data_IF_018370858391
#
_entry.id   IF_018370858391
#
_cell.length_a   1.000
_cell.length_b   1.000
_cell.length_c   1.000
_cell.angle_alpha   90.00
_cell.angle_beta   90.00
_cell.angle_gamma   90.00
#
_symmetry.space_group_name_H-M   'P 1'
#
loop_
_entity.id
_entity.type
_entity.pdbx_description
1 polymer ?
#
# COMPACT_ATOMS: atom_id res chain seq x y z
N UNK A 1 -31.51 7.51 -13.85
CA UNK A 1 -31.69 7.98 -14.92
C UNK A 1 -33.10 7.83 -15.50
N UNK A 2 -34.22 7.21 -14.95
CA UNK A 2 -35.36 7.16 -15.44
C UNK A 2 -36.10 8.20 -14.83
N UNK A 3 -35.74 8.63 -13.51
CA UNK A 3 -36.80 9.28 -12.89
C UNK A 3 -36.55 10.73 -12.92
N UNK A 4 -35.35 11.18 -13.19
CA UNK A 4 -35.36 12.95 -13.70
C UNK A 4 -35.45 13.19 -15.11
N UNK A 5 -35.28 12.23 -16.06
CA UNK A 5 -36.36 12.55 -17.25
C UNK A 5 -37.64 12.66 -17.53
N UNK A 6 -37.77 11.23 -16.28
CA UNK A 6 -39.48 11.41 -16.67
C UNK A 6 -40.14 12.84 -15.79
N UNK A 7 -39.43 13.26 -14.74
CA UNK A 7 -39.82 14.59 -14.00
C UNK A 7 -39.33 16.10 -14.85
N UNK A 8 -38.78 15.56 -16.09
CA UNK A 8 -38.31 16.95 -16.68
C UNK A 8 -39.04 16.93 -18.11
N UNK A 9 -39.54 15.77 -18.47
CA UNK A 9 -40.96 15.53 -19.26
C UNK A 9 -42.34 16.03 -18.98
N UNK A 10 -42.13 15.75 -17.32
CA UNK A 10 -43.56 16.07 -17.05
C UNK A 10 -43.73 17.39 -17.11
N UNK A 11 -42.68 18.25 -16.34
CA UNK A 11 -42.78 19.42 -16.08
C UNK A 11 -42.71 19.99 -17.54
N UNK A 12 -42.38 19.75 -18.57
CA UNK A 12 -42.21 20.23 -20.21
C UNK A 12 -43.99 20.17 -20.67
N UNK A 13 -44.43 19.04 -20.50
CA UNK A 13 -45.71 18.37 -20.61
C UNK A 13 -46.57 19.18 -19.85
N UNK A 14 -46.62 19.52 -18.43
CA UNK A 14 -47.14 20.58 -17.74
C UNK A 14 -47.44 21.81 -18.11
N UNK A 15 -45.99 22.33 -18.58
CA UNK A 15 -45.91 23.93 -18.82
C UNK A 15 -46.64 24.15 -20.06
N UNK A 16 -46.80 23.32 -21.29
CA UNK A 16 -47.12 23.09 -22.49
C UNK A 16 -48.65 23.38 -22.40
N UNK A 17 -49.09 22.40 -21.47
CA UNK A 17 -50.54 22.27 -21.29
C UNK A 17 -50.90 23.82 -20.52
N UNK A 18 -50.61 24.31 -19.49
CA UNK A 18 -50.91 25.47 -18.96
C UNK A 18 -50.33 26.79 -19.69
N UNK A 19 -49.99 26.53 -20.75
CA UNK A 19 -49.65 27.58 -21.55
C UNK A 19 -50.69 27.73 -23.36
N UNK A 20 -51.17 26.35 -23.49
CA UNK A 20 -51.64 26.23 -24.44
C UNK A 20 -53.70 26.31 -23.97
N UNK A 21 -53.66 25.90 -22.89
CA UNK A 21 -55.07 26.31 -21.96
C UNK A 21 -55.55 27.87 -22.24
N UNK A 22 -55.25 28.64 -22.01
CA UNK A 22 -55.79 30.18 -22.66
C UNK A 22 -56.06 30.58 -24.29
N UNK A 23 -54.93 29.40 -24.87
CA UNK A 23 -54.86 29.67 -26.09
C UNK A 23 -55.89 29.20 -27.01
N UNK A 24 -56.60 27.85 -26.72
CA UNK A 24 -57.67 27.50 -26.82
C UNK A 24 -59.05 28.13 -26.58
N UNK A 25 -59.46 29.08 -25.30
CA UNK A 25 -60.31 30.12 -25.25
C UNK A 25 -60.00 31.13 -26.91
N UNK A 26 -61.21 30.28 -27.62
CA UNK A 26 -61.34 31.32 -28.98
C UNK A 26 -61.45 32.61 -28.64
N UNK A 27 -60.44 33.80 -28.94
CA UNK A 27 -60.56 35.20 -29.31
C UNK A 27 -61.01 35.32 -30.62
N UNK A 28 -61.95 35.84 -31.19
CA UNK A 28 -63.18 36.05 -32.47
C UNK A 28 -62.17 36.28 -33.71
N UNK A 29 -61.07 36.41 -33.87
CA UNK A 29 -60.62 36.66 -35.27
C UNK A 29 -59.49 35.34 -35.94
N UNK A 30 -60.16 34.79 -36.58
CA UNK A 30 -59.29 33.74 -37.15
C UNK A 30 -58.05 34.22 -38.13
N UNK A 31 -56.75 34.40 -37.10
CA UNK A 31 -55.22 34.46 -38.16
C UNK A 31 -54.71 32.73 -37.57
N UNK A 32 -54.36 31.54 -38.33
CA UNK A 32 -53.96 30.78 -37.88
C UNK A 32 -51.94 30.55 -37.62
N UNK A 33 -51.78 31.82 -37.73
CA UNK A 33 -50.12 32.25 -37.77
C UNK A 33 -49.30 32.41 -36.49
N UNK A 34 -50.63 32.46 -35.25
CA UNK A 34 -49.76 32.76 -33.60
C UNK A 34 -49.47 30.93 -33.10
N UNK A 35 -50.05 30.23 -33.66
CA UNK A 35 -49.70 28.67 -32.89
C UNK A 35 -48.36 28.17 -33.31
N UNK A 36 -48.09 28.99 -34.53
CA UNK A 36 -46.54 28.23 -35.29
C UNK A 36 -45.47 28.84 -34.70
N UNK A 37 -45.87 30.36 -34.10
CA UNK A 37 -44.80 30.91 -33.34
C UNK A 37 -44.92 30.47 -31.96
N UNK A 38 -45.38 30.37 -31.40
CA UNK A 38 -45.94 29.74 -29.89
C UNK A 38 -45.19 28.01 -29.94
N UNK A 39 -45.09 27.41 -31.00
CA UNK A 39 -44.74 25.83 -30.91
C UNK A 39 -42.99 26.06 -31.07
N UNK A 40 -42.90 27.34 -32.07
CA UNK A 40 -41.04 28.07 -32.64
C UNK A 40 -40.67 27.87 -31.24
N UNK A 41 -41.07 28.59 -30.70
CA UNK A 41 -40.54 29.50 -29.22
C UNK A 41 -40.24 28.40 -28.39
N UNK A 42 -40.97 27.18 -28.24
CA UNK A 42 -41.44 26.38 -27.20
C UNK A 42 -40.06 25.64 -27.63
N UNK A 43 -39.88 24.98 -28.96
CA UNK A 43 -39.26 24.00 -29.72
C UNK A 43 -37.70 24.80 -29.57
N UNK A 44 -37.22 26.57 -29.51
CA UNK A 44 -35.84 27.22 -29.02
C UNK A 44 -35.82 27.02 -27.98
N UNK A 45 -36.65 27.20 -26.96
CA UNK A 45 -36.24 27.00 -25.70
C UNK A 45 -36.24 25.39 -24.99
N UNK A 46 -36.62 24.64 -25.58
CA UNK A 46 -36.21 23.25 -25.40
C UNK A 46 -34.83 22.96 -25.85
N UNK A 47 -34.55 23.35 -27.40
CA UNK A 47 -33.21 22.92 -27.81
C UNK A 47 -31.94 23.76 -27.41
N UNK A 48 -32.90 24.97 -27.27
CA UNK A 48 -31.39 26.30 -26.37
C UNK A 48 -31.28 25.46 -25.05
N UNK A 49 -32.49 25.41 -23.67
CA UNK A 49 -31.69 24.42 -23.11
C UNK A 49 -31.09 23.16 -23.12
N UNK A 50 -31.52 22.34 -23.94
CA UNK A 50 -29.99 21.27 -24.09
C UNK A 50 -28.86 21.44 -24.63
N UNK A 51 -28.55 22.36 -25.52
CA UNK A 51 -28.03 23.01 -26.10
C UNK A 51 -26.41 24.17 -24.66
N UNK A 52 -27.28 24.79 -24.47
CA UNK A 52 -26.73 25.31 -22.89
C UNK A 52 -26.25 24.37 -21.73
N UNK A 53 -27.00 23.36 -21.41
CA UNK A 53 -27.17 22.80 -20.94
C UNK A 53 -25.38 22.03 -21.17
N UNK A 54 -25.39 21.47 -22.47
CA UNK A 54 -24.22 20.45 -22.94
C UNK A 54 -23.22 21.45 -22.93
N UNK A 55 -23.36 23.04 -23.34
CA UNK A 55 -21.95 23.95 -23.57
C UNK A 55 -21.73 24.21 -22.07
N UNK A 56 -22.73 24.32 -20.59
CA UNK A 56 -21.98 25.01 -19.96
C UNK A 56 -22.45 23.47 -18.73
N UNK A 57 -22.71 22.60 -19.17
CA UNK A 57 -22.48 21.50 -17.63
C UNK A 57 -20.74 20.78 -17.82
N UNK A 58 -20.42 21.08 -16.95
CA UNK A 58 -18.75 20.25 -16.59
C UNK A 58 -18.90 19.10 -16.06
N UNK A 59 -20.11 18.00 -16.57
CA UNK A 59 -20.16 16.69 -15.86
C UNK A 59 -19.89 16.04 -16.79
N UNK A 60 -18.70 15.19 -16.62
CA UNK A 60 -18.07 14.04 -17.74
C UNK A 60 -18.67 12.84 -17.47
N UNK A 61 -19.92 12.61 -17.73
CA UNK A 61 -20.11 10.90 -18.38
C UNK A 61 -18.98 10.08 -18.50
N UNK A 62 -18.29 10.26 -18.80
CA UNK A 62 -16.93 9.47 -19.16
C UNK A 62 -16.46 8.89 -17.40
N UNK A 63 -16.79 9.35 -16.47
CA UNK A 63 -16.38 9.00 -15.30
C UNK A 63 -16.23 7.76 -14.92
N UNK A 64 -17.76 7.45 -15.60
CA UNK A 64 -18.64 5.82 -15.10
C UNK A 64 -17.88 4.69 -15.88
N UNK A 65 -17.11 4.86 -16.78
CA UNK A 65 -16.51 3.72 -17.82
C UNK A 65 -15.17 4.12 -17.08
N UNK A 66 -14.57 5.14 -16.71
CA UNK A 66 -13.04 4.96 -16.07
C UNK A 66 -12.41 4.27 -14.98
N UNK A 67 -13.80 4.53 -14.15
CA UNK A 67 -14.11 4.16 -12.63
C UNK A 67 -13.59 2.00 -13.28
N UNK A 68 -14.89 1.27 -14.30
CA UNK A 68 -14.67 0.25 -14.64
C UNK A 68 -12.73 -0.41 -14.78
N UNK A 69 -12.23 0.54 -15.45
CA UNK A 69 -11.08 0.09 -16.59
C UNK A 69 -9.68 0.32 -15.21
N UNK A 70 -10.00 0.68 -13.79
CA UNK A 70 -9.05 0.83 -12.77
C UNK A 70 -8.14 -0.55 -12.58
N UNK A 71 -7.19 -0.46 -12.26
CA UNK A 71 -6.16 -1.72 -11.62
C UNK A 71 -6.95 -2.54 -10.86
N UNK A 72 -7.64 -1.77 -9.95
CA UNK A 72 -8.63 -2.01 -8.26
C UNK A 72 -9.40 -2.81 -9.37
N UNK A 73 -10.61 -1.80 -10.09
CA UNK A 73 -11.69 -2.92 -10.96
C UNK A 73 -11.44 -4.04 -11.52
N UNK A 74 -10.32 -4.10 -12.26
CA UNK A 74 -9.93 -5.29 -13.03
C UNK A 74 -9.55 -6.58 -12.51
N UNK A 75 -8.60 -6.21 -11.10
CA UNK A 75 -8.27 -7.14 -10.32
C UNK A 75 -9.49 -7.92 -9.61
N UNK A 76 -10.20 -7.03 -9.05
CA UNK A 76 -12.01 -7.64 -8.60
C UNK A 76 -12.46 -8.04 -9.61
N UNK A 77 -12.78 -7.91 -10.85
CA UNK A 77 -13.05 -8.72 -11.84
C UNK A 77 -12.59 -10.31 -11.67
N UNK A 78 -11.35 -9.98 -11.94
CA UNK A 78 -10.29 -11.36 -12.32
C UNK A 78 -10.48 -12.34 -10.61
N UNK A 79 -10.46 -11.45 -9.91
CA UNK A 79 -10.92 -12.44 -8.79
C UNK A 79 -11.90 -13.23 -8.48
N UNK A 80 -12.83 -12.71 -9.39
CA UNK A 80 -14.75 -13.02 -9.14
C UNK A 80 -14.54 -14.03 -10.28
N UNK A 81 -14.00 -13.95 -11.50
CA UNK A 81 -14.15 -15.13 -12.57
C UNK A 81 -13.74 -16.03 -11.88
N UNK A 82 -11.84 -15.83 -11.47
CA UNK A 82 -11.95 -17.14 -10.45
C UNK A 82 -12.16 -17.49 -9.32
N UNK A 83 -13.05 -17.07 -8.76
CA UNK A 83 -13.81 -17.63 -7.74
C UNK A 83 -15.17 -18.94 -8.90
N UNK A 84 -15.56 -19.09 -9.92
CA UNK A 84 -16.09 -19.96 -10.95
C UNK A 84 -15.26 -20.64 -11.50
N UNK A 85 -13.89 -19.66 -11.73
CA UNK A 85 -12.43 -21.22 -12.42
C UNK A 85 -11.35 -21.29 -11.64
N UNK A 86 -12.27 -22.17 -10.35
CA UNK A 86 -10.62 -22.29 -9.62
C UNK A 86 -9.89 -23.24 -9.91
N UNK A 87 -9.74 -23.77 -10.51
CA UNK A 87 -8.65 -24.67 -11.30
C UNK A 87 -7.55 -23.61 -12.05
N UNK A 88 -7.60 -22.58 -12.76
CA UNK A 88 -7.30 -21.90 -13.56
C UNK A 88 -5.68 -21.04 -12.90
N UNK A 89 -4.43 -22.06 -12.81
CA UNK A 89 -3.36 -21.71 -12.08
C UNK A 89 -2.97 -20.47 -12.58
N UNK A 90 -2.95 -20.29 -14.10
CA UNK A 90 -2.61 -19.03 -14.86
C UNK A 90 -2.87 -17.38 -14.05
N UNK A 91 -4.31 -17.63 -13.99
CA UNK A 91 -4.98 -16.46 -12.86
C UNK A 91 -4.60 -16.23 -12.10
N UNK A 92 -4.81 -17.65 -10.93
CA UNK A 92 -4.18 -17.06 -9.76
C UNK A 92 -2.68 -16.72 -9.99
N UNK A 93 -1.57 -17.02 -10.24
CA UNK A 93 -0.08 -16.20 -10.67
C UNK A 93 -0.93 -14.61 -10.99
N UNK A 94 -1.46 -14.43 -11.72
CA UNK A 94 -2.08 -13.08 -12.62
C UNK A 94 -2.44 -12.09 -11.29
N UNK A 95 -3.68 -12.87 -10.71
CA UNK A 95 -4.11 -12.51 -9.48
C UNK A 95 -3.12 -12.04 -7.99
N UNK A 96 -2.49 -13.24 -8.10
CA UNK A 96 -1.28 -12.66 -6.95
C UNK A 96 -0.30 -11.08 -6.98
N UNK A 97 -0.19 -11.71 -8.69
CA UNK A 97 0.77 -10.09 -9.28
C UNK A 97 0.29 -8.74 -8.93
N UNK A 98 -0.99 -8.63 -9.40
CA UNK A 98 -2.19 -7.83 -9.04
C UNK A 98 -2.03 -7.11 -8.17
N UNK A 99 -2.05 -8.35 -6.63
CA UNK A 99 -2.43 -7.85 -5.51
C UNK A 99 -1.28 -7.47 -5.21
N UNK A 100 -0.35 -7.74 -5.71
CA UNK A 100 1.24 -7.42 -5.41
C UNK A 100 1.78 -5.75 -5.66
N UNK A 101 1.03 -5.71 -6.67
CA UNK A 101 0.99 -4.16 -7.42
C UNK A 101 0.50 -3.18 -6.36
N UNK A 102 -0.71 -3.79 -6.12
CA UNK A 102 -1.50 -2.58 -5.62
C UNK A 102 -1.27 -2.81 -4.04
N UNK A 103 -0.41 -3.26 -4.03
CA UNK A 103 0.10 -3.44 -2.14
C UNK A 103 -0.82 -4.26 -1.38
N UNK A 104 -1.61 -4.79 -1.98
CA UNK A 104 -2.49 -5.91 -1.17
C UNK A 104 -1.98 -7.23 -0.72
N UNK A 105 -0.98 -7.05 -0.07
CA UNK A 105 0.01 -8.11 0.34
C UNK A 105 -0.62 -9.45 0.88
N UNK A 106 -1.80 -9.21 1.65
CA UNK A 106 -2.55 -10.08 2.26
C UNK A 106 -3.25 -11.02 1.47
N UNK A 107 -4.24 -10.49 0.13
CA UNK A 107 -4.75 -10.82 -0.76
C UNK A 107 -3.71 -11.56 -1.92
N UNK A 108 -2.40 -10.94 -1.95
CA UNK A 108 -1.41 -11.44 -2.93
C UNK A 108 -1.03 -13.16 -2.30
N UNK A 109 -0.87 -12.96 -1.20
CA UNK A 109 -0.30 -14.16 -0.34
C UNK A 109 -1.55 -15.32 -0.72
N UNK A 110 -2.62 -15.20 -0.55
CA UNK A 110 -3.66 -16.12 -0.70
C UNK A 110 -3.85 -16.84 -1.86
N UNK A 111 -3.75 -16.01 -2.97
CA UNK A 111 -3.71 -15.69 -4.56
C UNK A 111 -2.44 -17.11 -4.57
N UNK A 112 -1.15 -16.34 -4.75
CA UNK A 112 0.41 -17.17 -4.96
C UNK A 112 0.03 -18.50 -4.08
N UNK A 113 -0.43 -18.82 -2.83
CA UNK A 113 -0.91 -19.94 -2.48
C UNK A 113 -1.15 -20.86 -2.93
N UNK A 114 -2.87 -20.46 -3.53
CA UNK A 114 -3.77 -20.64 -4.43
C UNK A 114 -2.84 -21.39 -5.74
N UNK A 115 -2.33 -20.73 -6.09
CA UNK A 115 -1.31 -21.09 -7.36
C UNK A 115 -0.39 -22.13 -7.09
N UNK A 116 0.00 -22.04 -6.08
CA UNK A 116 1.27 -22.80 -5.46
C UNK A 116 0.55 -24.45 -5.20
N UNK A 117 -0.98 -24.28 -4.46
CA UNK A 117 -1.49 -25.75 -4.02
C UNK A 117 -2.02 -26.39 -5.52
N UNK A 118 -2.49 -25.66 -6.85
CA UNK A 118 -2.74 -26.00 -7.82
C UNK A 118 -1.84 -26.85 -8.61
N UNK A 119 -0.51 -26.35 -8.34
CA UNK A 119 0.84 -26.93 -8.81
C UNK A 119 1.10 -27.93 -8.59
N UNK A 120 1.09 -28.27 -7.03
CA UNK A 120 1.03 -29.70 -6.24
C UNK A 120 2.22 -29.18 -5.48
N UNK A 121 2.43 -28.42 -4.96
CA UNK A 121 3.38 -27.15 -4.09
C UNK A 121 4.72 -27.21 -5.24
N UNK A 122 4.41 -26.56 -6.22
CA UNK A 122 6.59 -27.20 -7.49
C UNK A 122 5.95 -25.58 -7.68
N UNK A 123 5.03 -24.69 -7.35
CA UNK A 123 5.36 -23.42 -8.50
C UNK A 123 6.14 -22.31 -7.92
N UNK A 124 8.10 -22.03 -8.52
CA UNK A 124 8.38 -21.67 -8.43
C UNK A 124 8.11 -19.75 -8.35
N UNK A 125 6.83 -18.96 -9.39
CA UNK A 125 6.76 -18.08 -9.30
C UNK A 125 5.56 -17.61 -8.50
N UNK A 126 4.70 -18.67 -7.65
CA UNK A 126 3.96 -18.54 -6.55
C UNK A 126 4.73 -18.60 -5.39
N UNK A 127 6.14 -19.57 -5.08
CA UNK A 127 7.12 -19.68 -3.95
C UNK A 127 7.85 -18.23 -3.80
N UNK A 128 8.19 -17.50 -4.68
CA UNK A 128 8.80 -16.13 -4.90
C UNK A 128 7.75 -15.15 -4.48
N UNK A 129 6.53 -15.11 -5.37
CA UNK A 129 5.67 -14.39 -4.72
C UNK A 129 5.20 -14.00 -3.33
N UNK A 130 5.60 -15.19 -2.48
CA UNK A 130 5.02 -15.27 -0.85
C UNK A 130 6.42 -14.62 -0.67
N UNK A 131 7.46 -15.25 -1.18
CA UNK A 131 8.55 -14.83 -0.57
C UNK A 131 9.22 -13.39 -0.58
N UNK A 132 8.96 -13.02 -2.00
CA UNK A 132 9.41 -11.12 -1.86
C UNK A 132 8.15 -10.25 -0.88
N UNK A 133 6.91 -10.66 -0.44
CA UNK A 133 5.98 -10.02 0.01
C UNK A 133 6.48 -10.25 1.68
N UNK A 134 6.52 -11.27 2.03
CA UNK A 134 7.20 -11.53 3.24
C UNK A 134 8.59 -10.90 3.74
N UNK A 135 9.51 -10.89 2.87
CA UNK A 135 10.76 -10.23 3.41
C UNK A 135 10.81 -8.42 2.98
N UNK A 136 10.03 -8.28 2.09
CA UNK A 136 9.82 -6.81 2.03
C UNK A 136 8.80 -6.17 3.15
N UNK A 137 7.98 -7.43 3.65
CA UNK A 137 7.59 -6.17 5.27
C UNK A 137 8.16 -6.59 6.46
N UNK A 138 9.03 -7.15 6.36
CA UNK A 138 10.08 -7.67 7.54
C UNK A 138 11.22 -8.28 6.70
N UNK A 139 12.43 -7.73 6.80
CA UNK A 139 13.94 -8.38 6.35
C UNK A 139 14.47 -9.27 6.91
N UNK A 140 13.46 -9.47 9.05
CA UNK A 140 14.38 -10.50 9.42
C UNK A 140 13.09 -11.90 9.17
N UNK A 141 11.90 -12.22 8.06
CA UNK A 141 11.69 -12.86 7.29
C UNK A 141 12.84 -13.63 6.28
N UNK A 142 13.71 -12.98 6.00
CA UNK A 142 14.59 -13.82 5.75
C UNK A 142 14.91 -14.68 5.89
N UNK A 143 15.39 -14.93 7.65
CA UNK A 143 15.96 -15.83 8.19
C UNK A 143 14.54 -16.86 8.27
N UNK A 144 13.39 -16.20 8.67
CA UNK A 144 11.92 -16.66 8.60
C UNK A 144 11.66 -17.57 7.51
N UNK A 145 10.76 -17.44 7.46
CA UNK A 145 9.84 -17.96 6.60
C UNK A 145 9.88 -17.60 5.04
N UNK A 146 10.40 -16.44 4.65
CA UNK A 146 10.50 -15.96 3.60
C UNK A 146 12.18 -16.87 3.03
N UNK A 147 13.15 -16.63 3.63
CA UNK A 147 13.99 -17.45 3.53
C UNK A 147 13.95 -18.60 2.86
N UNK A 148 13.02 -20.04 3.71
CA UNK A 148 12.84 -21.29 3.65
C UNK A 148 12.21 -21.31 2.77
N UNK A 149 11.19 -20.41 1.83
CA UNK A 149 10.31 -19.97 0.71
C UNK A 149 11.74 -20.22 -0.24
N UNK A 150 12.74 -19.32 -0.28
CA UNK A 150 13.85 -18.89 -0.92
C UNK A 150 14.69 -20.47 -1.52
N UNK A 151 14.67 -21.10 -0.50
CA UNK A 151 15.09 -22.67 -0.65
C UNK A 151 14.78 -23.64 -0.88
N UNK A 152 12.90 -23.86 -0.78
CA UNK A 152 12.23 -24.21 -1.71
C UNK A 152 12.35 -23.88 -3.38
N UNK A 153 12.28 -22.69 -3.38
CA UNK A 153 12.76 -22.19 -4.82
C UNK A 153 13.68 -22.94 -5.63
N UNK A 154 14.61 -22.93 -4.69
CA UNK A 154 16.37 -23.19 -5.25
C UNK A 154 16.08 -24.88 -5.58
N UNK A 155 15.22 -25.80 -4.75
CA UNK A 155 15.17 -27.09 -4.78
C UNK A 155 14.17 -26.86 -5.64
N UNK A 156 13.46 -26.41 -6.00
CA UNK A 156 12.22 -26.61 -7.41
C UNK A 156 12.97 -26.02 -8.31
N UNK A 157 13.91 -25.12 -8.61
CA UNK A 157 14.66 -24.62 -9.58
C UNK A 157 16.26 -24.64 -9.45
N UNK A 158 17.49 -25.27 -9.24
CA UNK A 158 18.74 -25.23 -8.84
C UNK A 158 19.65 -24.49 -9.86
N UNK A 159 18.81 -23.49 -10.57
CA UNK A 159 19.38 -22.76 -11.89
C UNK A 159 19.08 -21.39 -11.50
N UNK A 160 18.10 -21.32 -10.16
CA UNK A 160 18.06 -20.05 -10.47
C UNK A 160 18.60 -18.82 -9.43
N UNK A 161 18.96 -17.86 -10.35
CA UNK A 161 19.96 -17.31 -9.53
C UNK A 161 19.68 -16.06 -8.34
N UNK A 162 17.83 -15.49 -8.58
CA UNK A 162 17.06 -15.25 -7.24
C UNK A 162 17.35 -15.95 -6.09
N UNK A 163 16.78 -17.53 -6.36
CA UNK A 163 16.81 -18.61 -5.52
C UNK A 163 18.04 -18.71 -4.74
N UNK A 164 19.21 -18.87 -5.36
CA UNK A 164 20.43 -19.07 -4.79
C UNK A 164 21.05 -17.74 -4.26
N UNK A 165 20.93 -16.44 -4.69
CA UNK A 165 20.96 -15.90 -3.65
C UNK A 165 20.26 -15.12 -2.77
N UNK A 166 19.29 -15.61 -2.40
CA UNK A 166 18.43 -15.27 -1.06
C UNK A 166 18.04 -16.32 0.09
N UNK A 167 18.82 -17.57 -1.20
CA UNK A 167 18.73 -18.99 -0.01
C UNK A 167 20.42 -18.89 0.71
N UNK A 168 21.43 -18.02 -0.04
CA UNK A 168 22.90 -17.59 0.48
C UNK A 168 22.71 -16.50 1.67
N UNK A 169 22.19 -15.50 1.82
CA UNK A 169 21.53 -14.58 2.83
C UNK A 169 20.50 -15.19 3.66
N UNK A 170 19.55 -15.90 3.30
CA UNK A 170 19.16 -17.15 4.37
C UNK A 170 19.91 -17.50 5.37
N UNK A 171 20.73 -18.31 4.67
CA UNK A 171 22.01 -19.07 5.56
C UNK A 171 22.41 -18.39 6.50
N UNK A 172 23.25 -17.23 5.71
CA UNK A 172 24.27 -15.99 6.30
C UNK A 172 23.21 -15.28 7.80
N UNK A 173 22.20 -15.03 7.38
CA UNK A 173 21.40 -14.87 8.40
C UNK A 173 20.33 -15.73 9.89
N UNK A 174 21.01 -17.22 9.10
CA UNK A 174 20.71 -17.88 10.46
C UNK A 174 21.82 -18.35 11.21
N UNK A 175 23.34 -18.14 10.49
CA UNK A 175 24.36 -18.22 11.15
C UNK A 175 24.86 -19.39 10.55
N UNK A 176 24.19 -20.43 9.44
CA UNK A 176 24.89 -21.01 8.33
C UNK A 176 25.93 -21.22 7.68
N UNK A 177 26.58 -20.75 8.71
CA UNK A 177 28.15 -20.59 7.93
C UNK A 177 28.63 -21.10 6.44
N UNK A 178 29.04 -22.45 7.02
CA UNK A 178 29.35 -23.39 5.74
C UNK A 178 28.81 -23.45 4.68
N UNK A 179 27.07 -23.43 4.73
CA UNK A 179 26.16 -23.11 3.38
C UNK A 179 26.24 -22.14 3.09
N UNK A 180 26.50 -21.13 3.51
CA UNK A 180 26.19 -19.50 3.26
C UNK A 180 27.54 -19.32 2.14
N UNK A 181 28.76 -19.84 2.57
CA UNK A 181 29.97 -19.31 2.06
C UNK A 181 30.14 -20.33 0.82
N UNK A 182 29.83 -21.49 0.69
CA UNK A 182 29.39 -22.41 -0.29
C UNK A 182 28.94 -22.03 -1.32
N UNK A 183 27.26 -21.37 -1.19
CA UNK A 183 26.04 -20.99 -2.03
C UNK A 183 26.91 -19.15 -2.70
N UNK A 184 27.70 -18.69 -1.65
CA UNK A 184 28.23 -16.87 -2.01
C UNK A 184 29.67 -17.97 -3.43
N UNK A 185 29.91 -18.84 -2.89
CA UNK A 185 31.35 -18.61 -3.81
C UNK A 185 30.81 -19.94 -5.57
N UNK A 186 29.79 -20.44 -5.18
CA UNK A 186 29.02 -20.77 -6.26
C UNK A 186 28.07 -19.44 -7.43
N UNK A 187 27.69 -18.62 -6.71
CA UNK A 187 27.25 -17.38 -7.38
C UNK A 187 28.94 -16.62 -7.94
N UNK A 188 29.96 -16.35 -7.24
CA UNK A 188 30.66 -15.88 -7.86
C UNK A 188 31.24 -16.36 -8.54
N UNK A 189 31.58 -18.13 -9.10
CA UNK A 189 32.11 -18.64 -10.13
C UNK A 189 31.25 -18.26 -11.34
N UNK A 190 30.00 -18.03 -11.23
CA UNK A 190 28.65 -17.76 -12.36
C UNK A 190 29.38 -15.70 -12.97
N UNK A 191 29.79 -15.38 -12.23
CA UNK A 191 30.44 -14.17 -12.63
C UNK A 191 29.47 -13.15 -12.89
N UNK A 192 29.03 -12.92 -11.58
CA UNK A 192 27.83 -12.06 -11.24
C UNK A 192 28.34 -10.79 -11.46
N UNK A 193 27.32 -10.01 -11.84
CA UNK A 193 27.29 -8.56 -11.79
C UNK A 193 27.87 -7.42 -10.82
N UNK A 194 28.69 -6.26 -11.08
CA UNK A 194 29.62 -6.09 -9.96
C UNK A 194 28.61 -5.23 -8.79
N UNK A 195 27.14 -4.84 -8.54
CA UNK A 195 26.49 -5.15 -7.57
C UNK A 195 26.43 -5.88 -6.67
N UNK A 196 26.13 -6.78 -7.31
CA UNK A 196 25.77 -8.61 -6.33
C UNK A 196 27.36 -8.86 -6.25
N UNK A 197 28.00 -8.81 -6.73
CA UNK A 197 29.40 -9.35 -6.17
C UNK A 197 29.58 -8.42 -5.32
N UNK A 198 29.45 -6.99 -4.82
CA UNK A 198 29.94 -6.73 -4.03
C UNK A 198 29.04 -7.00 -2.72
N UNK A 199 27.67 -7.29 -2.99
CA UNK A 199 26.78 -8.29 -1.89
C UNK A 199 27.25 -9.13 -1.60
N UNK A 200 27.82 -9.68 -2.18
CA UNK A 200 28.24 -11.34 -1.75
C UNK A 200 29.69 -11.17 -0.99
N UNK A 201 30.71 -10.32 -1.27
CA UNK A 201 32.06 -9.87 -0.85
C UNK A 201 31.68 -9.74 0.74
N UNK A 202 30.58 -8.44 0.17
CA UNK A 202 30.26 -8.13 2.12
C UNK A 202 29.53 -9.43 2.92
N UNK A 203 28.80 -10.05 2.73
CA UNK A 203 28.40 -11.40 2.92
C UNK A 203 29.49 -12.27 3.89
N UNK A 204 30.54 -12.93 2.90
CA UNK A 204 31.83 -13.34 3.52
C UNK A 204 32.35 -13.10 4.31
N UNK A 205 32.96 -11.19 3.73
CA UNK A 205 33.41 -10.67 5.20
C UNK A 205 32.78 -10.62 6.46
N UNK A 206 31.63 -10.71 6.84
CA UNK A 206 30.90 -11.12 8.05
C UNK A 206 30.76 -12.15 8.20
N UNK A 207 31.14 -13.59 7.41
CA UNK A 207 31.83 -14.99 7.88
C UNK A 207 32.71 -15.05 8.34
N UNK A 208 33.53 -14.05 8.01
CA UNK A 208 35.23 -14.60 8.21
C UNK A 208 35.31 -13.71 9.59
N UNK A 209 34.76 -12.81 10.14
CA UNK A 209 34.36 -11.54 10.94
C UNK A 209 34.41 -12.97 12.41
N UNK A 210 34.73 -12.63 13.66
CA UNK A 210 35.09 -13.62 14.95
C UNK A 210 33.57 -13.84 15.20
N UNK A 211 32.93 -14.84 15.56
CA UNK A 211 32.06 -14.87 16.18
C UNK A 211 31.58 -14.44 17.19
N UNK A 212 30.60 -13.38 16.89
CA UNK A 212 30.13 -12.28 17.84
C UNK A 212 29.33 -13.41 18.70
N UNK A 213 29.72 -13.43 20.33
CA UNK A 213 28.85 -14.18 21.25
C UNK A 213 27.45 -13.89 20.81
N UNK A 214 26.68 -15.38 20.42
CA UNK A 214 25.32 -16.14 20.52
C UNK A 214 24.31 -14.96 20.47
N UNK A 215 23.38 -15.10 19.12
CA UNK A 215 22.48 -14.32 18.59
C UNK A 215 21.77 -13.04 18.78
N UNK A 216 22.80 -11.93 18.78
CA UNK A 216 22.49 -10.70 17.77
C UNK A 216 23.38 -10.31 16.86
N UNK A 217 23.17 -11.15 15.83
CA UNK A 217 23.98 -10.61 14.32
C UNK A 217 23.20 -8.70 14.78
N UNK A 218 24.24 -8.00 15.00
CA UNK A 218 23.76 -6.66 14.62
C UNK A 218 23.76 -6.40 13.34
N UNK A 219 22.53 -5.93 13.13
CA UNK A 219 22.77 -4.95 11.86
C UNK A 219 23.73 -4.75 10.94
N UNK A 220 23.78 -4.78 9.72
CA UNK A 220 24.69 -4.35 9.01
C UNK A 220 25.42 -2.97 9.42
N UNK A 221 26.43 -2.96 9.82
CA UNK A 221 26.89 -1.65 9.99
C UNK A 221 26.42 -0.38 9.95
N UNK A 222 25.99 -0.29 11.09
CA UNK A 222 26.27 1.26 11.52
C UNK A 222 27.26 1.72 11.22
N UNK A 223 28.31 3.13 10.43
CA UNK A 223 29.43 3.85 9.99
C UNK A 223 29.31 4.24 11.66
N UNK A 224 30.34 4.52 12.37
CA UNK A 224 30.63 5.07 13.23
C UNK A 224 30.80 6.44 12.71
N UNK A 225 30.32 6.88 11.90
CA UNK A 225 30.53 8.22 11.06
C UNK A 225 29.47 9.18 10.91
N UNK A 226 28.12 8.92 11.18
CA UNK A 226 27.62 9.71 11.88
C UNK A 226 26.59 10.18 12.94
N UNK A 227 27.95 10.20 13.87
CA UNK A 227 26.95 10.21 15.25
C UNK A 227 27.01 11.74 16.14
N UNK A 228 27.10 12.47 14.08
CA UNK A 228 25.68 13.86 14.35
C UNK A 228 25.10 14.14 13.40
N UNK A 229 24.45 12.78 13.64
CA UNK A 229 23.24 12.95 13.41
C UNK A 229 21.74 13.90 13.87
N UNK A 230 20.77 14.17 12.70
CA UNK A 230 19.31 14.62 13.49
C UNK A 230 18.77 13.52 13.85
N UNK A 231 18.21 13.75 15.19
CA UNK A 231 17.37 12.85 16.19
C UNK A 231 16.24 13.77 16.72
N UNK A 232 15.46 12.76 16.84
CA UNK A 232 13.93 12.91 17.67
C UNK A 232 13.86 12.61 18.68
N UNK A 233 13.65 12.84 20.03
CA UNK A 233 13.74 12.20 21.26
C UNK A 233 12.36 12.40 22.38
N UNK A 234 11.59 11.80 22.06
CA UNK A 234 10.31 12.24 23.01
C UNK A 234 9.80 11.05 24.02
N UNK A 235 8.99 11.44 25.20
CA UNK A 235 9.07 10.91 26.40
C UNK A 235 6.93 10.46 25.88
N UNK A 236 7.23 9.00 25.91
CA UNK A 236 5.77 8.73 25.95
C UNK A 236 5.22 8.40 27.65
N UNK A 237 3.93 9.07 27.65
CA UNK A 237 3.03 8.58 28.77
C UNK A 237 1.72 7.90 28.57
N UNK A 238 1.36 7.43 29.34
CA UNK A 238 0.03 6.72 29.11
C UNK A 238 -0.86 7.25 30.14
N UNK A 239 -2.22 8.05 29.65
CA UNK A 239 -3.20 8.63 30.38
C UNK A 239 -3.69 7.41 31.51
N UNK A 240 -3.85 7.92 32.37
CA UNK A 240 -4.59 7.00 33.72
C UNK A 240 -5.82 6.46 33.49
N UNK A 241 -6.93 6.39 32.76
CA UNK A 241 -7.69 6.57 32.41
C UNK A 241 -7.49 5.24 31.32
N UNK A 242 -6.85 5.03 30.86
CA UNK A 242 -6.13 4.00 29.66
C UNK A 242 -5.30 3.07 30.19
N UNK A 243 -5.03 2.62 31.40
CA UNK A 243 -4.00 2.22 31.70
C UNK A 243 -4.64 0.57 31.97
N UNK A 244 -6.14 0.21 32.40
CA UNK A 244 -6.64 -0.95 32.30
C UNK A 244 -7.28 -1.16 30.90
N UNK A 245 -6.74 -0.66 29.73
CA UNK A 245 -7.05 -0.77 28.22
C UNK A 245 -5.90 -1.56 27.39
N UNK A 246 -4.80 -1.57 28.56
CA UNK A 246 -3.60 -2.11 27.45
C UNK A 246 -3.26 -3.54 28.26
N UNK A 247 -2.95 -4.46 27.47
CA UNK A 247 -2.33 -5.97 27.83
C UNK A 247 -1.10 -5.85 27.77
N UNK A 248 -0.62 -6.41 29.39
CA UNK A 248 0.82 -6.81 29.79
C UNK A 248 1.80 -7.13 28.26
N UNK A 249 1.69 -7.97 27.12
CA UNK A 249 2.34 -7.79 25.95
C UNK A 249 1.95 -6.72 24.94
N UNK A 250 1.11 -5.93 25.02
CA UNK A 250 0.86 -4.63 24.13
C UNK A 250 2.15 -4.45 23.47
N UNK A 251 1.84 -3.94 21.91
CA UNK A 251 3.57 -3.07 21.41
C UNK A 251 3.08 -1.93 21.39
N UNK A 252 4.17 -0.60 21.76
CA UNK A 252 4.27 0.22 21.22
C UNK A 252 5.13 0.98 19.81
N UNK A 253 4.43 1.49 18.83
CA UNK A 253 4.65 1.62 17.71
C UNK A 253 4.87 3.15 17.77
N UNK A 254 6.52 3.94 17.83
CA UNK A 254 6.74 5.02 18.05
C UNK A 254 6.63 5.31 15.97
N UNK A 255 6.40 6.48 15.52
CA UNK A 255 6.60 6.82 13.58
C UNK A 255 6.89 8.24 13.76
N UNK A 256 7.98 8.60 13.06
CA UNK A 256 7.74 9.99 12.71
C UNK A 256 7.33 10.08 11.15
N UNK A 257 6.60 10.69 10.93
CA UNK A 257 5.75 10.95 9.32
C UNK A 257 5.54 12.91 9.17
N UNK A 258 5.49 13.17 8.35
CA UNK A 258 5.39 13.87 7.47
C UNK A 258 3.88 14.61 7.02
N UNK A 259 3.51 15.79 7.99
CA UNK A 259 1.84 15.44 8.04
C UNK A 259 1.54 15.91 7.00
N UNK A 260 2.30 17.20 5.76
CA UNK A 260 1.95 17.32 4.23
C UNK A 260 1.85 16.13 3.63
N UNK A 261 3.08 15.21 3.73
CA UNK A 261 3.18 14.35 2.78
C UNK A 261 2.45 12.75 3.09
N UNK A 262 1.25 12.12 2.67
CA UNK A 262 1.17 11.00 3.20
C UNK A 262 1.73 10.01 2.62
N UNK A 263 2.29 9.25 3.71
CA UNK A 263 3.35 8.48 2.73
C UNK A 263 4.07 7.53 4.12
N UNK A 264 4.89 6.51 3.99
CA UNK A 264 5.82 5.84 4.72
C UNK A 264 6.06 6.35 5.83
N UNK A 265 6.76 6.21 7.05
CA UNK A 265 7.11 7.20 8.23
C UNK A 265 8.58 7.06 7.78
N UNK A 266 9.49 8.26 8.32
CA UNK A 266 10.65 8.58 8.17
C UNK A 266 11.51 7.56 8.97
N UNK A 267 10.82 6.93 10.37
CA UNK A 267 11.39 6.18 11.03
C UNK A 267 10.23 6.10 12.19
N UNK A 268 10.73 4.51 12.64
CA UNK A 268 9.43 3.70 13.71
C UNK A 268 10.07 2.93 14.11
N UNK A 269 9.63 2.93 15.61
CA UNK A 269 10.49 1.99 16.75
C UNK A 269 8.91 1.24 16.90
N UNK A 270 9.41 -0.01 17.33
CA UNK A 270 8.72 -1.25 17.60
C UNK A 270 9.17 -0.90 19.41
N UNK A 271 8.47 -0.86 20.27
CA UNK A 271 9.17 -1.04 22.00
C UNK A 271 7.56 -1.86 22.34
N UNK A 272 7.78 -2.63 23.34
CA UNK A 272 7.19 -2.97 24.51
C UNK A 272 6.08 -1.79 25.26
N UNK A 273 4.77 -2.10 25.55
CA UNK A 273 3.83 -0.84 26.05
C UNK A 273 3.71 -0.58 27.30
N UNK A 274 5.22 -0.20 27.74
CA UNK A 274 5.32 -0.04 29.34
C UNK A 274 6.03 1.27 29.45
N UNK A 275 5.04 2.10 30.31
CA UNK A 275 5.26 3.26 30.32
C UNK A 275 5.05 4.38 31.89
N UNK A 276 6.13 5.60 31.85
CA UNK A 276 6.62 6.08 30.75
C UNK A 276 7.63 5.55 30.13
N UNK A 277 7.84 5.87 28.88
CA UNK A 277 8.80 5.49 28.13
C UNK A 277 9.71 6.61 27.21
N UNK A 278 11.07 6.41 27.34
CA UNK A 278 11.69 7.58 26.96
C UNK A 278 12.32 6.62 25.17
N UNK A 279 12.26 7.72 24.27
CA UNK A 279 11.91 7.13 22.69
C UNK A 279 12.70 7.85 21.54
N UNK A 280 14.10 7.70 20.82
CA UNK A 280 14.56 8.22 20.18
C UNK A 280 14.46 7.79 18.88
N UNK A 281 14.64 8.66 17.98
CA UNK A 281 14.03 8.19 16.85
C UNK A 281 15.42 8.70 15.94
N UNK A 282 16.65 7.56 15.08
CA UNK A 282 17.36 8.31 14.87
C UNK A 282 17.24 8.14 12.97
N UNK A 283 18.23 8.28 12.50
CA UNK A 283 18.74 8.08 10.95
C UNK A 283 18.77 6.23 10.60
N UNK A 284 19.00 5.57 11.69
CA UNK A 284 19.30 3.97 11.50
C UNK A 284 17.55 3.31 11.85
N UNK A 285 16.74 4.28 12.29
CA UNK A 285 15.46 3.48 12.73
C UNK A 285 14.57 3.57 11.40
N UNK A 286 14.82 4.58 10.14
CA UNK A 286 14.29 4.73 9.17
C UNK A 286 13.61 3.52 8.40
N UNK A 287 12.80 3.14 7.61
CA UNK A 287 12.59 1.83 6.82
C UNK A 287 12.94 2.34 5.23
N UNK A 288 13.32 3.21 4.93
CA UNK A 288 14.05 3.87 3.44
C UNK A 288 14.84 4.91 3.33
N UNK A 289 15.95 3.71 2.65
CA UNK A 289 17.33 4.58 2.58
C UNK A 289 17.31 5.89 2.06
N UNK A 290 16.00 6.79 1.03
CA UNK A 290 15.78 7.61 0.24
C UNK A 290 15.04 8.79 1.39
N UNK A 291 14.66 8.22 2.64
CA UNK A 291 14.12 8.99 3.48
C UNK A 291 14.45 9.15 5.02
N UNK A 292 15.93 10.28 4.76
CA UNK A 292 16.49 10.19 6.07
C UNK A 292 15.76 11.18 7.00
N UNK A 293 15.84 11.38 8.02
CA UNK A 293 15.24 12.66 8.98
C UNK A 293 16.50 13.53 8.63
N UNK A 294 16.63 14.66 8.50
CA UNK A 294 17.21 15.80 8.14
C UNK A 294 16.86 16.76 9.44
N UNK A 295 18.11 17.83 9.61
CA UNK A 295 17.92 19.16 10.79
C UNK A 295 17.33 19.72 10.32
N UNK A 296 16.30 20.62 10.76
CA UNK A 296 14.83 21.82 10.47
C UNK A 296 13.90 21.16 10.01
N UNK A 297 13.93 19.52 9.65
CA UNK A 297 12.54 19.38 9.17
C UNK A 297 11.50 19.59 10.35
N UNK A 298 10.23 20.01 9.90
CA UNK A 298 8.98 19.08 10.77
C UNK A 298 8.06 18.31 10.49
N UNK A 299 8.15 17.20 11.58
CA UNK A 299 7.66 15.84 11.68
C UNK A 299 6.33 16.10 12.60
N UNK A 300 5.38 15.43 12.29
CA UNK A 300 4.70 14.88 13.39
C UNK A 300 4.59 13.42 13.72
N UNK A 301 5.08 13.04 15.56
CA UNK A 301 5.78 12.24 15.69
C UNK A 301 4.35 11.29 16.49
N UNK A 302 3.80 10.28 16.05
CA UNK A 302 2.43 9.45 16.82
C UNK A 302 3.48 8.58 16.97
N UNK A 303 2.58 8.26 18.59
CA UNK A 303 2.89 7.17 19.41
C UNK A 303 1.92 5.99 19.26
N UNK A 304 1.21 4.80 18.96
CA UNK A 304 0.57 4.24 18.82
C UNK A 304 0.39 2.95 19.92
N UNK A 305 -0.57 2.03 20.79
CA UNK A 305 -0.16 1.07 21.38
C UNK A 305 -1.11 0.23 20.89
N UNK A 306 -0.39 -0.84 19.62
CA UNK A 306 -1.71 -2.02 18.52
C UNK A 306 -1.67 -3.00 19.66
N UNK A 307 -3.11 -2.71 19.76
CA UNK A 307 -3.77 -4.23 21.13
C UNK A 307 -3.59 -5.34 19.73
N UNK A 308 -3.66 -5.70 18.29
CA UNK A 308 -3.70 -6.28 17.28
C UNK A 308 -2.69 -6.83 17.62
N UNK A 309 -1.26 -6.44 17.60
CA UNK A 309 0.34 -6.68 17.75
C UNK A 309 0.39 -6.39 16.12
N UNK A 310 -0.64 -5.68 15.17
CA UNK A 310 0.34 -4.97 13.89
C UNK A 310 0.71 -3.29 13.81
N UNK A 311 1.66 -2.72 13.28
CA UNK A 311 1.64 -1.42 13.01
C UNK A 311 1.05 -1.08 12.47
N UNK A 312 -0.18 -1.14 11.91
CA UNK A 312 -1.29 -0.70 11.22
C UNK A 312 -2.36 0.04 12.28
N UNK A 313 -3.03 0.69 11.97
CA UNK A 313 -4.09 1.48 12.41
C UNK A 313 -5.66 0.74 13.35
N UNK A 314 -5.79 0.03 13.82
CA UNK A 314 -6.65 -0.69 14.42
C UNK A 314 -7.47 0.36 15.14
N UNK A 315 -9.45 -0.17 14.99
CA UNK A 315 -10.26 0.26 16.26
C UNK A 315 -9.87 0.04 16.81
N UNK A 316 -9.74 1.06 18.39
CA UNK A 316 -9.48 0.78 20.10
C UNK A 316 -8.32 0.57 20.03
N UNK A 317 -7.19 1.11 19.17
CA UNK A 317 -5.82 1.48 19.56
C UNK A 317 -5.58 2.87 20.08
N UNK A 318 -5.19 2.73 21.46
CA UNK A 318 -5.03 4.11 21.80
C UNK A 318 -3.47 4.80 21.05
N UNK A 319 -3.93 5.44 21.02
CA UNK A 319 -2.57 6.68 20.06
C UNK A 319 -2.30 8.05 20.62
N UNK A 320 -1.72 8.96 20.60
CA UNK A 320 -1.18 10.14 20.76
C UNK A 320 -0.55 10.85 19.42
N UNK A 321 0.00 11.55 19.66
CA UNK A 321 0.54 12.36 18.30
C UNK A 321 0.55 14.25 19.08
N UNK A 322 2.76 14.60 18.23
CA UNK A 322 2.90 15.78 18.44
C UNK A 322 3.47 16.51 17.38
N UNK A 323 3.84 17.50 17.05
CA UNK A 323 5.00 18.20 15.95
C UNK A 323 5.94 18.05 16.64
N UNK A 324 6.64 17.85 15.92
CA UNK A 324 8.36 17.61 16.16
C UNK A 324 9.17 18.60 15.23
N UNK A 325 9.65 19.67 15.70
CA UNK A 325 11.49 20.32 14.40
C UNK A 325 12.04 19.63 15.29
N UNK A 326 13.02 18.87 14.21
CA UNK A 326 14.29 18.37 13.96
C UNK A 326 15.05 19.49 14.65
N UNK A 327 15.76 19.00 15.73
CA UNK A 327 17.10 20.16 15.52
C UNK A 327 17.10 21.43 16.38
N UNK A 328 15.83 21.26 16.46
CA UNK A 328 15.32 22.71 17.16
C UNK A 328 14.35 22.38 18.38
N UNK A 329 13.74 21.45 18.31
CA UNK A 329 12.93 20.85 19.05
C UNK A 329 13.85 19.61 20.26
N UNK A 330 13.61 20.10 21.78
CA UNK A 330 14.73 19.26 22.64
C UNK A 330 13.58 17.90 22.79
N UNK A 331 13.83 17.68 23.74
CA UNK A 331 12.64 16.30 24.22
C UNK A 331 11.34 17.02 24.48
N UNK A 332 10.57 16.25 23.87
CA UNK A 332 9.00 16.54 24.47
C UNK A 332 8.62 15.78 25.18
#
# INVERSE_FOLDING_TARGET
MFGFVTLAGLLLAATAVLLMWPLLKRLPDGRPARLFTAIGVLAVLSIGSVGLYAALSKYSWSEQTAAADTPVAMTAKLAKRLANEPENLDGWLMLGRSYSQLQQFELAIRAYQRADRLAGGKNVEAVFGVADILVALDMEELRGRGGRLYERALELDPTSEKAMFYSAFAALGRGESAVARERFNQILARNPRADVRALIQQGLQRLDAPPADGGKVAGAGKSAADASGARIAVRVTLAPALAKLIPADAVLFVAARDPKAPGPPFAVKRLPARFPVEVELTAADAMLETRRIADGQSLEVVARVALGGTPTASRGDPFGQVGYHVGKDGRL
#
